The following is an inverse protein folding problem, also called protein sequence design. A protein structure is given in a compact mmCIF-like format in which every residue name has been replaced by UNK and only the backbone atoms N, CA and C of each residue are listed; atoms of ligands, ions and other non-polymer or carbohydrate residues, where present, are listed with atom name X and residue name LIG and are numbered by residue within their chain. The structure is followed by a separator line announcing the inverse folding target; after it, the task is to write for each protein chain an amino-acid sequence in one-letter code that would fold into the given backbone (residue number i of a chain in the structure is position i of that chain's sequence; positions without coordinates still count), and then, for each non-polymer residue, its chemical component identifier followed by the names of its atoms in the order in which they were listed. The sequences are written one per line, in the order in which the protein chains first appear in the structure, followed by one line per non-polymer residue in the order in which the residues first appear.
data_IF_074205972281
#
_entry.id   IF_074205972281
#
_cell.length_a   1.000
_cell.length_b   1.000
_cell.length_c   1.000
_cell.angle_alpha   90.00
_cell.angle_beta   90.00
_cell.angle_gamma   90.00
#
_symmetry.space_group_name_H-M   'P 1'
#
loop_
_entity.id
_entity.type
_entity.pdbx_description
1 polymer ?
#
# COMPACT_ATOMS: atom_id res chain seq x y z
N UNK A 1 33.36 -2.41 6.25
CA UNK A 1 32.58 -3.00 4.95
C UNK A 1 31.29 -4.17 5.78
N UNK A 2 29.78 -3.31 5.72
CA UNK A 2 29.05 -4.06 6.11
C UNK A 2 28.96 -5.71 5.92
N UNK A 3 29.10 -6.93 6.71
CA UNK A 3 28.83 -8.30 6.97
C UNK A 3 27.27 -8.84 6.17
N UNK A 4 26.47 -8.28 6.48
CA UNK A 4 25.24 -8.19 6.20
C UNK A 4 24.58 -7.63 5.52
N UNK A 5 23.36 -8.33 4.62
CA UNK A 5 22.92 -7.07 3.59
C UNK A 5 22.00 -6.46 3.89
N UNK A 6 22.02 -5.04 3.73
CA UNK A 6 20.93 -4.15 4.08
C UNK A 6 19.65 -3.47 3.09
N UNK A 7 18.82 -4.51 3.53
CA UNK A 7 17.83 -4.58 2.55
C UNK A 7 16.53 -3.23 2.64
N UNK A 8 15.88 -3.10 1.75
CA UNK A 8 14.64 -1.62 1.49
C UNK A 8 13.99 -2.03 2.78
N UNK A 9 13.43 -3.27 3.22
CA UNK A 9 12.44 -3.29 4.34
C UNK A 9 12.87 -4.37 4.81
N UNK A 10 12.64 -4.42 6.55
CA UNK A 10 12.49 -5.44 7.33
C UNK A 10 11.35 -5.74 8.09
N UNK A 11 11.04 -7.00 7.86
CA UNK A 11 9.87 -7.22 8.97
C UNK A 11 9.75 -7.06 10.49
N UNK A 12 8.39 -6.11 10.82
CA UNK A 12 8.25 -6.27 12.26
C UNK A 12 8.01 -7.70 12.68
N UNK A 13 8.46 -7.83 13.64
CA UNK A 13 8.26 -9.72 14.30
C UNK A 13 7.90 -9.41 16.22
N UNK A 14 7.14 -9.95 16.43
CA UNK A 14 6.80 -10.03 17.47
C UNK A 14 7.72 -10.97 18.48
N UNK A 15 7.23 -10.88 19.73
CA UNK A 15 8.60 -11.57 20.57
C UNK A 15 7.81 -13.00 20.16
N UNK A 16 8.63 -13.96 20.03
CA UNK A 16 8.55 -15.39 20.28
C UNK A 16 8.05 -16.16 21.12
N UNK A 17 8.55 -15.30 22.59
CA UNK A 17 8.40 -16.12 23.44
C UNK A 17 6.35 -15.62 23.69
N UNK A 18 6.04 -15.05 23.15
CA UNK A 18 4.38 -13.99 23.32
C UNK A 18 3.67 -15.12 22.29
N UNK A 19 4.36 -15.11 21.09
CA UNK A 19 4.23 -15.61 20.18
C UNK A 19 3.72 -17.07 20.39
N UNK A 20 4.58 -17.84 20.75
CA UNK A 20 4.33 -19.15 21.44
C UNK A 20 2.90 -19.72 22.11
N UNK A 21 3.44 -18.23 23.52
CA UNK A 21 2.26 -18.17 24.24
C UNK A 21 0.77 -18.49 23.71
N UNK A 22 0.38 -18.22 22.63
CA UNK A 22 -0.79 -17.37 21.95
C UNK A 22 -1.39 -18.96 20.98
N UNK A 23 -0.14 -19.45 20.58
CA UNK A 23 0.28 -20.69 19.37
C UNK A 23 -0.68 -21.52 20.58
N UNK A 24 -0.40 -22.20 21.68
CA UNK A 24 -0.61 -22.82 22.84
C UNK A 24 -2.06 -22.47 22.72
N UNK A 25 -2.69 -21.15 23.03
CA UNK A 25 -4.14 -21.08 22.94
C UNK A 25 -4.42 -21.61 22.14
N UNK A 26 -4.29 -21.37 20.66
CA UNK A 26 -5.04 -21.99 19.72
C UNK A 26 -4.59 -23.92 19.34
N UNK A 27 -3.70 -23.72 19.74
CA UNK A 27 -3.86 -25.31 19.76
C UNK A 27 -4.77 -26.07 20.78
N UNK A 28 -4.67 -25.57 21.68
CA UNK A 28 -5.99 -25.94 22.97
C UNK A 28 -7.51 -25.87 22.40
N UNK A 29 -7.68 -24.67 21.99
CA UNK A 29 -8.69 -24.51 21.64
C UNK A 29 -9.51 -25.71 20.18
N UNK A 30 -8.58 -26.11 19.38
CA UNK A 30 -8.50 -26.48 18.11
C UNK A 30 -9.49 -25.21 17.41
N UNK A 31 -9.33 -24.40 17.00
CA UNK A 31 -9.95 -22.95 16.30
C UNK A 31 -9.06 -22.79 15.59
N UNK A 32 -8.71 -22.95 14.53
CA UNK A 32 -7.89 -22.67 13.35
C UNK A 32 -7.89 -21.97 12.23
N UNK A 33 -9.19 -21.33 12.15
CA UNK A 33 -10.00 -20.77 10.49
C UNK A 33 -11.31 -20.39 11.46
N UNK A 34 -12.18 -19.55 10.32
CA UNK A 34 -13.20 -19.72 9.89
C UNK A 34 -14.07 -18.37 11.27
N UNK A 35 -12.72 -17.21 11.33
CA UNK A 35 -13.35 -16.18 12.11
C UNK A 35 -13.62 -16.79 13.87
N UNK A 36 -12.26 -17.50 14.11
CA UNK A 36 -12.39 -17.07 15.69
C UNK A 36 -12.11 -16.78 16.40
N UNK A 37 -11.58 -16.65 17.85
CA UNK A 37 -11.51 -15.66 18.75
C UNK A 37 -10.66 -14.59 18.03
N UNK A 38 -9.25 -14.93 17.87
CA UNK A 38 -7.98 -13.98 17.65
C UNK A 38 -8.61 -13.26 16.42
N UNK A 39 -8.72 -13.56 15.03
CA UNK A 39 -9.92 -13.23 14.40
C UNK A 39 -10.30 -12.16 14.83
N UNK A 40 -11.76 -12.23 15.36
CA UNK A 40 -12.91 -11.56 16.15
C UNK A 40 -11.80 -10.10 16.45
N UNK A 41 -11.04 -10.38 17.36
CA UNK A 41 -10.44 -9.20 18.49
C UNK A 41 -9.38 -9.05 17.18
N UNK A 42 -8.82 -9.53 16.59
CA UNK A 42 -8.08 -8.70 15.65
C UNK A 42 -8.42 -7.25 14.54
N UNK A 43 -9.73 -7.75 14.29
CA UNK A 43 -10.94 -7.33 13.44
C UNK A 43 -11.17 -5.89 14.39
N UNK A 44 -11.44 -6.28 15.14
CA UNK A 44 -11.80 -5.18 16.11
C UNK A 44 -10.80 -4.08 16.75
N UNK A 45 -9.62 -4.67 17.19
CA UNK A 45 -8.63 -4.08 17.50
C UNK A 45 -7.64 -2.83 16.47
N UNK A 46 -7.87 -3.51 15.23
CA UNK A 46 -7.62 -2.80 14.29
C UNK A 46 -8.17 -1.53 13.73
N UNK A 47 -9.41 -1.89 13.94
CA UNK A 47 -11.15 -0.72 13.31
C UNK A 47 -10.63 0.07 14.77
N UNK A 48 -10.40 0.13 15.49
CA UNK A 48 -10.27 0.88 17.10
C UNK A 48 -8.82 1.62 16.49
N UNK A 49 -7.55 1.20 16.44
CA UNK A 49 -6.92 1.68 16.24
C UNK A 49 -6.54 2.73 15.12
N UNK A 50 -7.03 1.94 13.85
CA UNK A 50 -7.07 2.98 12.37
C UNK A 50 -8.50 3.94 12.72
N UNK A 51 -8.80 4.02 13.62
CA UNK A 51 -10.31 5.05 13.52
C UNK A 51 -11.55 5.26 12.15
N UNK A 52 -11.29 3.60 11.96
CA UNK A 52 -12.37 3.22 11.18
C UNK A 52 -13.81 2.27 11.57
N UNK A 53 -14.58 3.16 10.92
CA UNK A 53 -16.13 2.08 11.56
C UNK A 53 -16.55 0.47 11.50
N UNK A 54 -15.47 0.11 9.97
CA UNK A 54 -15.81 -1.42 9.68
C UNK A 54 -14.47 -1.94 8.71
N UNK A 55 -14.46 -3.28 9.79
CA UNK A 55 -13.11 -3.91 9.10
C UNK A 55 -13.07 -5.22 8.54
N UNK A 56 -12.91 -5.92 7.28
CA UNK A 56 -13.06 -7.13 7.53
C UNK A 56 -11.14 -7.50 6.72
N UNK A 57 -10.85 -8.75 7.15
CA UNK A 57 -9.17 -9.07 7.43
C UNK A 57 -9.73 -9.87 6.26
N UNK A 58 -8.66 -10.21 5.16
CA UNK A 58 -8.15 -11.12 4.26
C UNK A 58 -6.66 -11.22 4.24
N UNK A 59 -6.30 -12.63 3.67
CA UNK A 59 -5.44 -13.64 3.34
C UNK A 59 -4.11 -12.71 2.80
N UNK A 60 -4.22 -11.97 2.19
CA UNK A 60 -3.63 -10.91 1.57
C UNK A 60 -3.61 -9.78 1.02
N UNK A 61 -3.26 -8.62 0.37
CA UNK A 61 -3.77 -7.05 -0.18
C UNK A 61 -4.30 -7.05 -1.22
N UNK A 62 -3.98 -8.46 -2.14
CA UNK A 62 -4.87 -7.93 -3.67
C UNK A 62 -6.15 -8.76 -3.43
N UNK A 63 -6.59 -9.58 -2.42
CA UNK A 63 -8.17 -10.09 -2.65
C UNK A 63 -8.91 -9.38 -1.88
N UNK A 64 -8.45 -8.04 -1.06
CA UNK A 64 -9.63 -7.27 -0.47
C UNK A 64 -9.78 -6.05 -1.95
N UNK A 65 -8.95 -5.59 -3.03
CA UNK A 65 -9.16 -4.93 -4.04
C UNK A 65 -10.50 -5.88 -5.00
N UNK A 66 -10.04 -7.23 -5.24
CA UNK A 66 -10.90 -8.17 -6.03
C UNK A 66 -12.49 -7.61 -5.21
N UNK A 67 -12.34 -8.24 -4.33
CA UNK A 67 -13.37 -8.39 -3.89
C UNK A 67 -14.39 -7.22 -3.15
N UNK A 68 -13.93 -5.67 -3.45
CA UNK A 68 -14.43 -4.26 -3.23
C UNK A 68 -15.43 -4.24 -4.27
N UNK A 69 -14.65 -4.29 -5.74
CA UNK A 69 -15.24 -4.78 -6.97
C UNK A 69 -16.29 -5.37 -7.64
N UNK A 70 -16.08 -6.63 -6.90
CA UNK A 70 -17.09 -7.38 -7.22
C UNK A 70 -18.72 -7.03 -5.87
N UNK A 71 -18.16 -6.10 -4.31
CA UNK A 71 -19.24 -5.84 -3.57
C UNK A 71 -19.59 -4.38 -4.56
N UNK A 72 -19.52 -3.99 -4.80
CA UNK A 72 -19.45 -2.60 -5.71
C UNK A 72 -20.29 -2.91 -7.19
N UNK A 73 -20.55 -4.08 -7.58
CA UNK A 73 -20.41 -4.87 -8.93
C UNK A 73 -20.06 -3.60 -9.78
N UNK A 74 -18.54 -3.39 -9.79
CA UNK A 74 -17.93 -2.45 -10.76
C UNK A 74 -17.86 -3.37 -11.58
N UNK A 75 -18.23 -2.22 -13.02
CA UNK A 75 -17.40 -3.13 -14.48
C UNK A 75 -17.51 -2.15 -15.59
N UNK A 76 -17.04 -1.82 -16.44
CA UNK A 76 -16.61 -1.65 -17.36
C UNK A 76 -14.69 -0.56 -17.37
N UNK A 77 -15.23 0.18 -17.35
CA UNK A 77 -13.34 0.59 -16.90
C UNK A 77 -13.55 1.57 -15.38
N UNK A 78 -12.28 1.66 -15.01
CA UNK A 78 -11.83 1.93 -14.06
C UNK A 78 -10.70 2.50 -14.02
N UNK A 79 -10.44 4.12 -13.55
CA UNK A 79 -9.64 5.12 -14.08
C UNK A 79 -8.84 4.74 -12.69
N UNK A 80 -7.32 4.79 -12.87
CA UNK A 80 -6.20 4.30 -12.15
C UNK A 80 -4.37 4.74 -12.41
N UNK A 81 -3.54 4.78 -11.32
CA UNK A 81 -2.19 4.97 -11.94
C UNK A 81 -1.29 3.77 -12.32
N UNK A 82 -0.51 3.96 -13.53
CA UNK A 82 0.47 2.95 -14.05
C UNK A 82 1.49 3.02 -12.81
N UNK A 83 1.55 3.72 -11.67
CA UNK A 83 2.68 4.23 -10.68
C UNK A 83 2.18 3.52 -9.56
N UNK A 84 2.45 1.78 -9.58
CA UNK A 84 1.80 1.28 -8.49
C UNK A 84 2.34 -0.05 -8.46
N UNK A 85 2.27 -0.80 -7.20
CA UNK A 85 2.46 -2.40 -7.58
C UNK A 85 1.28 -3.28 -8.30
N UNK A 86 1.57 -4.20 -9.54
CA UNK A 86 0.95 -4.40 -9.76
C UNK A 86 -0.77 -5.31 -9.45
N UNK A 87 -0.67 -5.65 -8.62
CA UNK A 87 -2.15 -5.94 -8.05
C UNK A 87 -3.20 -5.19 -7.84
N UNK A 88 -2.83 -3.44 -7.71
CA UNK A 88 -3.78 -2.59 -8.50
C UNK A 88 -4.52 -2.87 -9.77
N UNK A 89 -4.03 -3.03 -10.59
CA UNK A 89 -4.32 -3.05 -11.90
C UNK A 89 -4.61 -4.56 -11.99
N UNK A 90 -4.18 -5.65 -12.19
CA UNK A 90 -4.38 -6.73 -11.92
C UNK A 90 -5.66 -6.99 -10.96
N UNK A 91 -6.07 -6.66 -10.11
CA UNK A 91 -7.38 -6.78 -9.57
C UNK A 91 -8.42 -6.14 -10.77
N UNK A 92 -8.55 -5.16 -11.07
CA UNK A 92 -9.33 -5.11 -12.36
C UNK A 92 -9.37 -6.06 -13.53
N UNK A 93 -8.34 -6.38 -14.11
CA UNK A 93 -7.98 -7.21 -14.84
C UNK A 93 -8.85 -8.89 -14.35
N UNK A 94 -8.34 -9.16 -13.23
CA UNK A 94 -8.91 -10.43 -12.55
C UNK A 94 -10.47 -10.62 -12.67
N UNK A 95 -11.66 -9.10 -12.61
CA UNK A 95 -12.61 -8.75 -12.85
C UNK A 95 -13.41 -8.41 -13.88
N UNK A 96 -12.64 -8.22 -15.11
CA UNK A 96 -13.13 -8.23 -16.09
C UNK A 96 -12.91 -6.65 -16.77
N UNK A 97 -12.53 -5.96 -15.48
CA UNK A 97 -12.30 -4.06 -15.75
C UNK A 97 -11.12 -3.93 -16.54
N UNK A 98 -11.20 -2.93 -17.14
CA UNK A 98 -10.80 -2.24 -18.05
C UNK A 98 -9.86 -1.47 -17.34
N UNK A 99 -8.63 -1.14 -16.91
CA UNK A 99 -7.69 0.27 -16.58
C UNK A 99 -7.82 0.99 -17.03
N UNK A 100 -7.45 2.34 -16.83
CA UNK A 100 -7.71 3.57 -17.74
C UNK A 100 -6.37 4.36 -16.87
N UNK A 101 -5.15 4.22 -17.31
CA UNK A 101 -4.26 5.44 -16.90
C UNK A 101 -4.44 5.94 -16.44
N UNK A 102 -4.24 6.89 -15.66
CA UNK A 102 -4.46 8.27 -16.20
C UNK A 102 -2.58 8.86 -14.81
N UNK A 103 -2.18 9.72 -15.28
CA UNK A 103 -0.85 10.50 -14.91
C UNK A 103 -0.83 10.72 -13.47
N UNK A 104 -0.09 11.22 -12.80
CA UNK A 104 0.97 11.38 -11.20
C UNK A 104 0.91 12.91 -11.01
N UNK A 105 0.71 13.14 -9.89
CA UNK A 105 1.42 14.55 -9.67
C UNK A 105 2.74 14.43 -9.15
N UNK A 106 3.85 14.96 -9.70
CA UNK A 106 5.34 14.77 -9.27
C UNK A 106 5.95 15.12 -8.41
N UNK A 107 4.87 15.96 -7.23
CA UNK A 107 4.99 16.34 -5.64
C UNK A 107 4.85 15.05 -4.76
N UNK A 108 3.85 14.20 -5.23
CA UNK A 108 3.51 12.94 -4.38
C UNK A 108 3.64 11.52 -5.13
N UNK A 109 3.62 11.66 -6.55
CA UNK A 109 3.59 10.17 -7.15
C UNK A 109 1.96 9.74 -7.24
N UNK A 110 1.23 10.46 -6.76
CA UNK A 110 -0.02 10.12 -6.12
C UNK A 110 -1.05 10.38 -8.37
N UNK A 111 -2.16 9.81 -8.39
CA UNK A 111 -3.04 10.07 -9.51
C UNK A 111 -3.29 11.37 -9.38
N UNK A 112 -3.33 12.30 -10.48
CA UNK A 112 -3.43 13.96 -11.09
C UNK A 112 -4.62 13.78 -11.08
N UNK A 113 -5.83 14.59 -9.72
CA UNK A 113 -7.48 14.63 -10.12
C UNK A 113 -7.44 15.63 -11.02
N UNK A 114 -6.40 16.55 -11.80
CA UNK A 114 -6.68 17.73 -12.67
C UNK A 114 -6.69 16.37 -14.08
N UNK A 115 -6.18 15.37 -13.98
CA UNK A 115 -6.21 14.67 -15.50
C UNK A 115 -7.43 13.70 -15.66
N UNK A 116 -8.47 13.25 -14.04
CA UNK A 116 -9.02 12.39 -14.47
C UNK A 116 -9.94 12.76 -15.30
N UNK A 117 -10.77 13.96 -15.07
CA UNK A 117 -11.86 13.96 -16.03
C UNK A 117 -11.77 14.08 -17.41
N UNK A 118 -10.62 14.19 -17.73
CA UNK A 118 -10.11 14.21 -19.49
C UNK A 118 -10.36 12.40 -19.64
N UNK A 119 -10.15 12.10 -18.88
CA UNK A 119 -10.19 10.14 -19.05
C UNK A 119 -11.51 9.62 -18.67
N UNK A 120 -12.47 10.21 -18.70
CA UNK A 120 -13.84 9.57 -18.48
C UNK A 120 -14.70 9.39 -19.07
N UNK A 121 -14.82 7.90 -19.43
CA UNK A 121 -16.02 7.79 -20.82
C UNK A 121 -17.50 7.36 -19.84
N UNK A 122 -18.32 7.00 -20.89
CA UNK A 122 -19.48 6.78 -20.62
C UNK A 122 -19.76 5.45 -19.99
N UNK A 123 -18.92 4.67 -19.71
CA UNK A 123 -18.22 3.01 -19.53
C UNK A 123 -17.57 2.98 -17.97
N UNK A 124 -16.76 4.51 -18.19
CA UNK A 124 -16.23 4.49 -16.24
C UNK A 124 -17.10 4.54 -15.42
N UNK A 125 -16.99 3.27 -14.31
CA UNK A 125 -17.55 3.46 -13.13
C UNK A 125 -17.03 3.38 -12.15
N UNK A 126 -15.55 3.73 -11.73
CA UNK A 126 -14.90 3.69 -10.37
C UNK A 126 -13.94 4.70 -10.97
N UNK A 127 -12.87 4.91 -9.65
CA UNK A 127 -11.52 5.51 -9.77
C UNK A 127 -11.24 4.73 -8.67
N UNK A 128 -9.92 4.12 -8.76
CA UNK A 128 -9.01 3.73 -7.81
C UNK A 128 -7.54 4.08 -7.93
N UNK A 129 -7.91 5.30 -7.15
CA UNK A 129 -6.54 6.21 -6.68
C UNK A 129 -5.59 5.29 -5.92
N UNK A 130 -4.46 5.15 -5.53
CA UNK A 130 -3.23 5.02 -4.69
C UNK A 130 -2.60 5.83 -3.99
N UNK A 131 -2.61 5.64 -2.22
CA UNK A 131 -1.70 6.10 -1.76
C UNK A 131 -0.07 6.20 -1.65
N UNK A 132 0.47 5.97 -2.49
CA UNK A 132 1.51 6.15 -2.85
C UNK A 132 2.79 6.31 -2.03
N UNK A 133 3.43 5.23 -1.37
CA UNK A 133 4.31 5.46 -0.24
C UNK A 133 3.53 5.69 1.11
N UNK A 134 2.53 5.56 1.53
CA UNK A 134 1.67 6.13 2.30
C UNK A 134 1.12 7.52 2.44
N UNK A 135 1.78 8.69 1.09
CA UNK A 135 1.19 9.65 1.20
C UNK A 135 -0.29 9.74 0.71
N UNK A 136 -0.98 10.76 1.20
CA UNK A 136 -2.21 10.90 1.00
C UNK A 136 -2.57 11.41 -0.57
N UNK A 137 -3.37 11.05 -1.36
CA UNK A 137 -3.97 11.73 -2.67
C UNK A 137 -4.48 12.85 -2.06
N UNK A 138 -4.89 13.43 -3.23
CA UNK A 138 -6.11 14.47 -3.30
C UNK A 138 -7.58 14.26 -2.83
N UNK A 139 -8.22 13.82 -1.71
CA UNK A 139 -8.81 12.80 -1.50
C UNK A 139 -10.28 13.44 -1.70
N UNK A 140 -10.32 15.17 -1.49
CA UNK A 140 -11.75 15.84 -1.82
C UNK A 140 -11.58 16.15 -3.35
N UNK A 141 -10.52 16.15 -3.84
CA UNK A 141 -11.07 16.42 -5.41
C UNK A 141 -11.40 15.48 -5.98
N UNK A 142 -10.80 14.01 -5.44
CA UNK A 142 -10.88 12.66 -6.24
C UNK A 142 -12.14 13.06 -5.70
N UNK A 143 -12.93 12.95 -4.88
CA UNK A 143 -14.65 12.99 -4.36
C UNK A 143 -15.01 13.69 -5.14
N UNK A 144 -15.18 15.15 -5.15
CA UNK A 144 -15.58 15.96 -6.06
C UNK A 144 -15.82 15.33 -7.38
N UNK A 145 -14.84 14.94 -8.37
CA UNK A 145 -15.06 14.09 -9.46
C UNK A 145 -16.31 13.11 -9.64
N UNK A 146 -15.47 12.31 -8.54
CA UNK A 146 -16.46 11.12 -8.44
C UNK A 146 -17.62 11.59 -8.15
N UNK A 147 -18.74 12.17 -7.39
CA UNK A 147 -19.51 12.88 -7.21
C UNK A 147 -20.39 13.85 -8.57
N UNK A 148 -19.66 14.62 -9.15
CA UNK A 148 -19.80 14.70 -10.51
C UNK A 148 -19.78 13.69 -10.89
N UNK A 149 -19.47 12.72 -11.51
CA UNK A 149 -19.90 11.77 -12.13
C UNK A 149 -20.09 10.81 -12.14
N UNK A 150 -20.94 10.87 -10.75
CA UNK A 150 -21.53 9.57 -9.84
C UNK A 150 -20.91 8.44 -10.15
N UNK A 151 -19.53 8.26 -10.40
CA UNK A 151 -17.89 7.22 -9.87
C UNK A 151 -17.98 6.63 -8.54
N UNK A 152 -17.41 5.42 -8.03
CA UNK A 152 -17.17 5.08 -6.91
C UNK A 152 -15.75 5.37 -6.87
N UNK A 153 -15.34 5.72 -5.27
CA UNK A 153 -13.89 5.52 -5.10
C UNK A 153 -13.70 4.18 -4.27
N UNK A 154 -12.09 3.54 -5.03
CA UNK A 154 -11.99 2.65 -3.94
C UNK A 154 -10.09 2.91 -3.53
N UNK A 155 -9.79 3.05 -2.43
CA UNK A 155 -7.96 4.11 -2.63
C UNK A 155 -7.43 2.29 -2.35
N UNK A 156 -7.00 1.91 -2.78
CA UNK A 156 -5.77 1.53 -2.32
C UNK A 156 -4.70 2.13 -1.55
N UNK A 157 -4.97 1.21 -0.39
CA UNK A 157 -4.43 2.36 0.59
C UNK A 157 -2.90 1.05 0.98
N UNK A 158 -2.63 0.15 0.33
CA UNK A 158 -1.35 -1.09 0.99
C UNK A 158 -0.12 -0.46 1.33
N UNK A 159 0.17 1.04 1.61
CA UNK A 159 1.06 1.60 1.84
C UNK A 159 0.64 2.52 3.67
N UNK A 160 -0.53 2.66 3.54
CA UNK A 160 -1.04 3.73 4.13
C UNK A 160 -1.82 3.29 5.64
N UNK A 161 -0.93 1.99 6.14
CA UNK A 161 -1.52 1.63 7.16
C UNK A 161 -1.47 2.71 8.71
N UNK A 162 -2.52 3.41 9.13
CA UNK A 162 -1.95 4.63 10.46
C UNK A 162 -1.93 5.84 9.83
N UNK A 163 -1.80 6.08 8.35
CA UNK A 163 -1.50 7.41 8.40
C UNK A 163 -3.22 8.55 8.14
N UNK A 164 -2.88 9.57 8.39
CA UNK A 164 -3.93 10.55 9.24
C UNK A 164 -4.24 11.66 8.11
N UNK A 165 -5.20 12.27 7.99
CA UNK A 165 -4.93 13.78 7.73
C UNK A 165 -5.44 14.73 8.34
N UNK A 166 -5.14 15.77 9.20
CA UNK A 166 -5.92 16.32 10.28
C UNK A 166 -6.22 15.75 11.79
N UNK A 167 -5.79 14.72 11.86
CA UNK A 167 -6.40 13.31 12.63
C UNK A 167 -7.06 12.54 12.29
N UNK A 168 -7.87 12.33 11.24
CA UNK A 168 -8.90 11.53 10.51
C UNK A 168 -7.99 10.72 9.97
N UNK A 169 -8.29 9.09 9.62
CA UNK A 169 -7.91 7.86 9.03
C UNK A 169 -7.75 8.31 7.23
N UNK A 170 -6.97 8.06 6.24
CA UNK A 170 -6.80 8.20 4.95
C UNK A 170 -8.08 7.12 5.06
N UNK A 171 -8.50 6.31 5.36
CA UNK A 171 -9.23 4.99 5.07
C UNK A 171 -10.37 5.07 5.02
N UNK A 172 -11.01 6.60 5.97
CA UNK A 172 -12.39 6.97 6.23
C UNK A 172 -12.72 7.89 4.67
N UNK A 173 -11.83 7.74 3.84
CA UNK A 173 -12.47 8.81 2.41
C UNK A 173 -12.50 7.33 1.20
N UNK A 174 -13.29 8.01 0.46
CA UNK A 174 -14.06 7.22 -0.73
C UNK A 174 -14.97 6.23 0.03
N UNK A 175 -15.27 5.23 -1.07
CA UNK A 175 -16.43 4.09 -0.55
C UNK A 175 -15.70 3.45 0.13
N UNK A 176 -14.38 3.15 -0.18
CA UNK A 176 -13.91 1.71 0.94
C UNK A 176 -12.54 2.00 0.47
N UNK A 177 -11.14 1.71 1.49
CA UNK A 177 -10.11 1.62 1.41
C UNK A 177 -9.50 -0.09 1.66
N UNK A 178 -8.07 -0.21 0.69
CA UNK A 178 -7.88 -1.60 1.22
C UNK A 178 -6.44 -1.76 1.70
N UNK A 179 -5.75 -2.29 2.57
CA UNK A 179 -4.60 -2.26 3.19
C UNK A 179 -3.77 -3.96 2.68
N UNK A 180 -2.86 -3.93 3.22
CA UNK A 180 -1.77 -5.17 2.45
C UNK A 180 -1.16 -5.29 4.10
N UNK A 181 -1.11 -6.22 4.63
CA UNK A 181 -0.42 -6.79 6.08
C UNK A 181 0.96 -7.71 5.35
N UNK A 182 1.00 -7.51 4.04
CA UNK A 182 2.63 -8.60 3.56
C UNK A 182 4.16 -7.72 4.46
N UNK A 183 4.41 -8.82 4.54
CA UNK A 183 6.10 -8.91 5.91
C UNK A 183 6.45 -7.61 5.71
N UNK A 184 6.61 -7.01 4.40
CA UNK A 184 7.17 -5.54 3.93
C UNK A 184 6.54 -4.47 4.61
N UNK A 185 5.33 -4.68 4.97
CA UNK A 185 4.57 -3.86 5.18
C UNK A 185 5.02 -3.09 6.56
N UNK A 186 4.23 -1.82 6.72
CA UNK A 186 4.72 -1.14 8.37
C UNK A 186 4.22 -2.33 9.49
N UNK A 187 3.22 -2.27 9.34
CA UNK A 187 2.40 -3.16 9.72
C UNK A 187 1.97 -4.57 9.13
N UNK A 188 2.09 -5.91 9.67
CA UNK A 188 2.12 -7.25 9.18
C UNK A 188 1.66 -8.37 9.63
N UNK A 189 0.91 -9.20 9.05
CA UNK A 189 0.28 -9.99 9.85
C UNK A 189 1.16 -11.72 8.91
N UNK A 190 2.61 -11.23 8.75
CA UNK A 190 3.23 -12.32 7.49
C UNK A 190 2.53 -11.95 6.06
N UNK A 191 1.81 -12.77 5.89
CA UNK A 191 0.70 -12.54 4.80
C UNK A 191 -0.59 -11.91 5.50
N UNK A 192 -1.97 -10.81 4.96
CA UNK A 192 -2.56 -10.35 5.55
C UNK A 192 -2.69 -9.38 4.50
N UNK A 193 -4.18 -8.55 4.80
CA UNK A 193 -5.03 -7.51 4.44
C UNK A 193 -6.23 -7.20 4.65
N UNK A 194 -6.96 -5.80 4.42
CA UNK A 194 -8.09 -5.43 4.94
C UNK A 194 -8.82 -4.88 4.15
N UNK A 195 -10.05 -4.99 4.36
CA UNK A 195 -11.29 -3.81 3.29
C UNK A 195 -11.51 -3.02 4.80
N UNK A 196 -11.78 -1.82 4.39
CA UNK A 196 -11.99 -0.90 5.25
C UNK A 196 -13.47 -0.48 4.69
N UNK A 197 -14.86 -0.12 4.98
CA UNK A 197 -16.37 -0.30 5.09
C UNK A 197 -17.11 0.83 5.57
N UNK A 198 -18.05 1.48 5.46
CA UNK A 198 -18.25 2.44 6.14
C UNK A 198 -19.71 2.53 6.44
N UNK A 199 -20.35 1.46 6.67
CA UNK A 199 -21.83 0.92 7.09
C UNK A 199 -21.96 -0.82 7.39
N UNK A 200 -22.34 -1.33 8.49
CA UNK A 200 -22.78 -2.92 8.31
C UNK A 200 -23.01 -3.51 7.45
N UNK A 201 -23.87 -3.22 6.48
CA UNK A 201 -24.92 -4.00 5.60
C UNK A 201 -23.24 -4.20 4.22
N UNK A 202 -22.55 -3.32 4.41
CA UNK A 202 -21.47 -3.68 3.25
C UNK A 202 -20.43 -4.43 3.92
N UNK A 203 -20.04 -4.52 5.32
CA UNK A 203 -19.27 -5.28 6.36
C UNK A 203 -19.68 -6.56 6.08
N UNK A 204 -21.23 -6.80 6.52
CA UNK A 204 -21.99 -8.77 6.01
C UNK A 204 -21.59 -8.64 4.58
N UNK A 205 -21.47 -8.33 3.75
CA UNK A 205 -21.98 -8.57 2.43
C UNK A 205 -20.50 -8.72 1.97
N UNK A 206 -19.34 -8.33 2.14
CA UNK A 206 -18.01 -8.50 2.11
C UNK A 206 -17.70 -10.12 3.41
N UNK A 207 -17.90 -9.90 4.12
CA UNK A 207 -17.42 -11.21 5.26
C UNK A 207 -18.59 -12.23 4.35
N UNK A 208 -19.17 -12.19 3.67
CA UNK A 208 -20.01 -13.35 2.95
C UNK A 208 -19.06 -13.77 1.57
N UNK A 209 -18.57 -13.10 1.08
CA UNK A 209 -18.11 -12.74 -0.18
C UNK A 209 -16.52 -13.35 0.31
N UNK A 210 -15.76 -12.93 1.09
CA UNK A 210 -14.74 -13.31 1.56
C UNK A 210 -14.48 -15.29 2.08
N UNK A 211 -16.03 -15.79 2.28
CA UNK A 211 -15.93 -16.90 2.82
C UNK A 211 -17.31 -17.66 1.82
N UNK A 212 -16.85 -17.67 0.52
CA UNK A 212 -17.61 -18.38 -0.61
C UNK A 212 -19.06 -18.16 -0.78
N UNK A 213 -19.87 -16.90 -0.41
CA UNK A 213 -20.44 -16.00 -0.31
C UNK A 213 -22.01 -17.05 0.72
N UNK A 214 -21.36 -17.32 1.67
CA UNK A 214 -22.03 -18.26 2.50
C UNK A 214 -22.50 -17.13 3.78
N UNK A 215 -23.92 -16.82 4.05
CA UNK A 215 -24.83 -16.37 4.51
C UNK A 215 -25.16 -16.96 5.69
N UNK A 216 -25.26 -18.52 5.70
CA UNK A 216 -25.67 -19.28 6.76
C UNK A 216 -25.23 -20.72 5.95
N UNK A 217 -25.01 -21.80 7.06
CA UNK A 217 -24.72 -23.17 6.61
C UNK A 217 -25.08 -23.66 5.19
N UNK A 218 -26.10 -23.51 5.02
CA UNK A 218 -27.23 -24.16 3.70
C UNK A 218 -27.62 -23.21 2.49
N UNK A 219 -27.34 -21.84 2.69
CA UNK A 219 -27.39 -20.32 1.94
C UNK A 219 -26.55 -20.04 1.42
N UNK A 220 -26.22 -20.21 0.42
CA UNK A 220 -25.44 -19.24 -0.28
C UNK A 220 -26.15 -17.89 -0.87
N UNK A 221 -25.52 -16.84 -1.08
CA UNK A 221 -25.93 -15.33 -1.37
C UNK A 221 -25.32 -14.68 -2.66
N UNK A 222 -24.29 -15.32 -2.95
CA UNK A 222 -23.45 -14.59 -4.11
C UNK A 222 -22.25 -15.09 -4.10
N UNK A 223 -21.41 -15.15 -5.19
CA UNK A 223 -20.54 -16.24 -5.87
C UNK A 223 -19.51 -15.41 -5.11
N UNK A 224 -19.02 -15.87 -4.06
CA UNK A 224 -17.57 -15.66 -2.80
C UNK A 224 -16.71 -16.46 -3.63
N UNK A 225 -15.33 -16.22 -2.88
CA UNK A 225 -13.96 -16.46 -2.78
C UNK A 225 -13.50 -17.25 -1.00
N UNK A 226 -12.12 -18.12 -0.96
CA UNK A 226 -11.94 -18.34 0.14
C UNK A 226 -10.44 -17.55 0.55
N UNK A 227 -11.20 -15.88 1.11
CA UNK A 227 -9.84 -15.47 1.41
C UNK A 227 -9.95 -15.13 2.96
N UNK A 228 -10.12 -15.95 3.98
CA UNK A 228 -10.49 -15.84 5.28
C UNK A 228 -8.96 -15.98 5.51
N UNK A 229 -8.54 -14.56 6.85
CA UNK A 229 -7.12 -15.56 7.69
C UNK A 229 -7.77 -16.61 8.97
N UNK A 230 -6.46 -17.19 8.88
CA UNK A 230 -6.46 -18.09 9.89
C UNK A 230 -6.08 -17.16 11.40
N UNK A 231 -6.45 -18.38 12.13
CA UNK A 231 -5.50 -17.62 14.01
C UNK A 231 -4.49 -17.40 14.41
N UNK A 232 -3.65 -18.01 13.43
CA UNK A 232 -2.04 -18.18 13.91
C UNK A 232 -1.90 -16.72 13.39
N UNK A 233 -2.33 -16.09 12.21
CA UNK A 233 -1.57 -14.81 11.58
C UNK A 233 -2.50 -13.91 12.35
N UNK A 234 -3.50 -13.99 12.80
CA UNK A 234 -4.45 -12.97 13.48
C UNK A 234 -4.03 -12.81 14.97
N UNK A 235 -3.83 -14.06 15.86
CA UNK A 235 -2.57 -13.72 16.43
C UNK A 235 -1.19 -12.99 16.41
N UNK A 236 -0.45 -13.59 15.64
CA UNK A 236 0.76 -12.51 15.54
C UNK A 236 0.20 -11.03 15.12
N UNK A 237 -0.88 -10.98 14.39
CA UNK A 237 -1.19 -9.45 14.30
C UNK A 237 -1.43 -8.73 15.37
N UNK A 238 -1.84 -9.54 16.07
CA UNK A 238 -1.91 -8.59 17.76
C UNK A 238 -1.15 -8.30 18.12
N UNK A 239 -0.43 -9.13 18.28
CA UNK A 239 1.02 -9.00 18.85
C UNK A 239 2.29 -7.99 18.13
N UNK A 240 2.38 -7.62 16.85
CA UNK A 240 2.83 -6.48 16.05
C UNK A 240 2.23 -5.39 15.84
N UNK A 241 0.53 -5.06 16.30
CA UNK A 241 -0.34 -4.26 16.75
C UNK A 241 -0.25 -3.25 18.23
N UNK A 242 0.81 -3.90 18.86
CA UNK A 242 1.04 -3.19 20.55
C UNK A 242 2.29 -2.70 20.24
N UNK A 243 3.16 -2.54 18.54
CA UNK A 243 5.06 -1.95 18.81
C UNK A 243 4.53 -1.34 17.71
N UNK A 244 3.75 -0.97 16.78
CA UNK A 244 3.37 -0.53 15.29
C UNK A 244 3.89 0.55 15.75
N UNK A 245 3.46 1.36 16.84
CA UNK A 245 3.79 2.87 16.90
C UNK A 245 5.36 3.55 17.46
N UNK A 246 5.49 2.60 17.97
CA UNK A 246 7.53 2.28 18.41
C UNK A 246 7.84 1.94 16.81
N UNK A 247 7.52 1.52 15.93
CA UNK A 247 8.29 1.11 14.92
C UNK A 247 8.19 2.33 13.91
N UNK A 248 7.13 2.94 13.56
CA UNK A 248 6.74 4.44 12.75
C UNK A 248 7.73 5.29 13.36
N UNK A 249 7.84 5.29 14.55
CA UNK A 249 8.29 6.14 15.39
C UNK A 249 9.99 6.07 15.25
N UNK A 250 10.66 4.80 15.01
CA UNK A 250 12.15 4.34 14.75
C UNK A 250 12.02 5.04 12.87
N UNK A 251 11.26 4.29 12.08
CA UNK A 251 11.00 4.73 11.11
C UNK A 251 11.20 6.68 10.86
N UNK A 252 10.32 7.07 11.20
CA UNK A 252 10.85 8.79 11.87
C UNK A 252 12.05 9.01 11.76
N UNK A 253 12.49 8.62 12.44
CA UNK A 253 14.17 9.25 12.69
C UNK A 253 14.79 8.87 11.59
N UNK A 254 14.96 7.67 11.32
CA UNK A 254 15.80 7.29 10.02
C UNK A 254 15.17 8.52 8.71
N UNK A 255 13.92 8.55 8.42
CA UNK A 255 13.97 9.84 7.58
C UNK A 255 13.85 11.16 7.32
N UNK A 256 13.92 11.70 9.02
CA UNK A 256 14.60 12.67 9.41
C UNK A 256 16.42 12.79 8.80
N UNK A 257 17.52 12.17 9.30
CA UNK A 257 18.21 11.85 8.85
C UNK A 257 18.53 11.55 7.54
N UNK A 258 17.59 10.86 6.80
CA UNK A 258 18.47 11.11 5.63
C UNK A 258 17.83 12.19 4.89
N UNK A 259 17.01 13.17 4.94
CA UNK A 259 16.37 14.44 4.55
C UNK A 259 17.73 15.58 4.87
N UNK A 260 17.99 15.49 6.04
CA UNK A 260 19.33 16.14 7.06
C UNK A 260 20.66 16.12 5.84
N UNK A 261 20.82 14.76 5.66
CA UNK A 261 21.98 14.27 4.52
C UNK A 261 22.04 14.89 3.43
N UNK A 262 20.91 14.45 2.42
CA UNK A 262 20.98 14.61 1.35
C UNK A 262 20.50 15.72 0.51
N UNK A 263 19.41 16.52 1.52
CA UNK A 263 19.03 17.86 1.01
C UNK A 263 20.38 19.05 0.25
N UNK A 264 21.60 18.16 0.57
CA UNK A 264 22.18 19.42 -0.17
C UNK A 264 23.03 18.99 -1.41
N UNK A 265 22.86 17.61 -1.51
CA UNK A 265 23.26 17.06 -2.97
C UNK A 265 22.57 17.57 -4.01
N UNK A 266 23.47 17.82 -4.93
CA UNK A 266 22.93 18.02 -6.31
C UNK A 266 22.30 17.08 -7.43
N UNK A 267 21.05 16.75 -7.84
CA UNK A 267 20.90 16.40 -8.54
C UNK A 267 19.75 14.97 -7.41
N UNK A 268 19.50 14.99 -6.28
CA UNK A 268 18.97 14.41 -5.66
C UNK A 268 17.79 14.75 -4.56
N UNK A 269 16.72 14.34 -4.96
CA UNK A 269 15.36 15.02 -4.64
C UNK A 269 14.61 14.01 -3.94
N UNK A 270 13.86 14.28 -3.03
CA UNK A 270 13.21 13.58 -1.52
C UNK A 270 11.80 14.18 -1.69
N UNK A 271 10.73 13.53 -1.15
CA UNK A 271 9.47 14.35 -0.31
C UNK A 271 9.82 14.59 1.16
N UNK A 272 9.25 15.95 1.13
CA UNK A 272 9.20 16.10 2.81
C UNK A 272 7.65 15.50 3.33
N UNK A 273 7.86 16.11 4.80
CA UNK A 273 6.40 15.74 5.05
C UNK A 273 5.12 17.09 5.09
N UNK A 274 4.25 16.40 4.71
CA UNK A 274 3.34 17.35 4.55
C UNK A 274 2.45 17.99 5.94
N UNK A 275 2.31 18.93 5.58
CA UNK A 275 1.61 19.11 7.10
C UNK A 275 0.37 19.21 6.95
N UNK A 276 -0.55 18.85 8.63
CA UNK A 276 -1.16 18.01 8.98
C UNK A 276 -1.32 16.85 8.66
N UNK A 277 -0.46 15.98 8.36
CA UNK A 277 -0.61 14.74 7.72
C UNK A 277 0.25 13.58 8.78
N UNK A 278 -0.22 12.77 9.74
CA UNK A 278 0.59 11.40 10.46
C UNK A 278 1.29 10.50 9.43
N UNK A 279 2.51 10.91 8.62
CA UNK A 279 3.00 9.74 8.40
C UNK A 279 3.38 8.64 8.93
N UNK A 280 3.39 7.29 8.58
CA UNK A 280 4.24 6.01 8.90
C UNK A 280 5.20 5.70 8.29
N UNK A 281 5.93 6.53 7.20
CA UNK A 281 7.31 6.59 6.62
C UNK A 281 7.16 4.80 6.04
N UNK A 282 6.78 4.17 5.38
CA UNK A 282 6.52 2.94 4.24
C UNK A 282 7.58 2.75 3.49
N UNK A 283 8.09 4.02 3.12
CA UNK A 283 9.17 3.79 2.31
C UNK A 283 9.75 5.23 2.34
N UNK A 284 11.38 5.20 1.80
CA UNK A 284 11.96 6.97 1.74
C UNK A 284 12.30 6.83 0.07
N UNK A 285 11.77 7.35 -1.04
CA UNK A 285 12.34 7.65 -2.26
C UNK A 285 13.03 8.51 -2.40
N UNK A 286 14.08 8.23 -3.26
CA UNK A 286 14.77 9.49 -3.85
C UNK A 286 14.56 9.63 -5.15
N UNK A 287 14.67 10.56 -5.79
CA UNK A 287 14.75 10.71 -7.05
C UNK A 287 16.15 11.49 -7.72
N UNK A 288 16.73 10.61 -8.69
CA UNK A 288 17.72 11.21 -9.27
C UNK A 288 17.74 11.74 -10.94
N UNK A 289 18.72 12.95 -10.89
CA UNK A 289 18.73 13.84 -12.03
C UNK A 289 20.16 13.49 -12.03
N UNK A 290 20.52 12.82 -13.56
CA UNK A 290 21.79 12.28 -13.66
C UNK A 290 22.60 12.80 -14.05
N UNK A 291 22.00 14.21 -14.69
CA UNK A 291 23.13 15.09 -15.18
C UNK A 291 23.30 16.23 -13.68
N UNK A 292 22.84 16.39 -12.68
CA UNK A 292 23.10 17.01 -12.13
C UNK A 292 24.07 15.92 -10.56
N UNK A 293 23.51 14.83 -10.48
CA UNK A 293 24.01 14.02 -9.72
C UNK A 293 25.29 13.04 -10.23
N UNK A 294 25.58 13.42 -11.33
CA UNK A 294 26.98 12.86 -11.73
C UNK A 294 26.42 11.17 -12.17
N UNK A 295 25.93 10.42 -11.96
CA UNK A 295 25.49 9.08 -11.93
C UNK A 295 23.64 8.82 -12.49
N UNK A 296 23.35 8.18 -12.92
CA UNK A 296 22.01 7.34 -12.97
C UNK A 296 21.61 7.03 -12.11
N UNK A 297 20.31 6.53 -11.73
CA UNK A 297 19.36 5.73 -10.87
C UNK A 297 20.01 4.22 -10.83
N UNK A 298 19.96 3.85 -12.01
CA UNK A 298 21.05 2.59 -12.03
C UNK A 298 21.86 2.06 -12.13
N UNK A 299 22.81 2.88 -12.15
CA UNK A 299 24.25 3.19 -11.52
C UNK A 299 24.59 3.16 -10.35
N UNK A 300 23.44 4.09 -9.56
CA UNK A 300 23.44 4.14 -8.35
C UNK A 300 22.92 3.16 -7.34
N UNK A 301 21.83 2.31 -8.06
CA UNK A 301 21.49 1.24 -7.68
C UNK A 301 22.39 0.28 -7.72
N UNK A 302 23.43 -0.51 -9.12
CA UNK A 302 23.94 -1.21 -8.87
C UNK A 302 25.09 -0.91 -8.08
N UNK A 303 26.01 0.24 -7.70
CA UNK A 303 26.60 0.63 -7.11
C UNK A 303 26.88 0.18 -5.43
N UNK A 304 25.12 0.61 -5.12
CA UNK A 304 24.20 0.18 -3.80
C UNK A 304 24.35 -1.32 -3.70
N UNK A 305 24.25 -2.31 -4.43
CA UNK A 305 24.38 -3.40 -4.46
C UNK A 305 25.38 -4.30 -3.94
N UNK A 306 26.67 -3.42 -5.12
CA UNK A 306 28.00 -3.71 -4.48
C UNK A 306 28.82 -3.67 -3.13
N UNK A 307 27.71 -2.87 -2.80
CA UNK A 307 28.11 -2.52 -0.79
C UNK A 307 27.40 -3.35 -0.26
N UNK A 308 26.20 -4.39 -0.52
CA UNK A 308 25.37 -5.30 0.26
C UNK A 308 24.23 -4.02 0.61
N UNK A 309 24.08 -3.18 -0.29
CA UNK A 309 22.82 -2.18 -0.30
C UNK A 309 21.81 -2.61 -1.05
N UNK A 310 20.50 -3.23 -0.83
CA UNK A 310 19.65 -3.11 -1.35
C UNK A 310 18.12 -2.20 -1.47
N UNK A 311 18.47 -1.29 -2.15
CA UNK A 311 17.25 -0.57 -2.31
C UNK A 311 16.26 -1.27 -3.13
N UNK A 312 14.91 -0.52 -3.75
CA UNK A 312 14.68 -0.98 -4.77
C UNK A 312 13.67 0.57 -5.91
N UNK A 313 13.65 0.11 -6.77
CA UNK A 313 13.48 1.15 -8.04
C UNK A 313 11.17 1.01 -8.09
N UNK A 314 10.44 1.32 -6.57
CA UNK A 314 9.59 1.16 -6.86
C UNK A 314 8.92 3.06 -7.14
N UNK A 315 8.22 2.88 -8.61
CA UNK A 315 7.89 2.08 -9.30
C UNK A 315 8.53 1.75 -10.40
N UNK A 316 9.53 0.63 -10.82
CA UNK A 316 9.80 0.51 -12.32
C UNK A 316 9.96 -0.53 -12.22
N UNK A 317 9.48 -1.25 -13.90
CA UNK A 317 8.56 -0.54 -15.10
C UNK A 317 7.61 -0.04 -14.24
N UNK A 318 7.16 0.90 -15.23
CA UNK A 318 5.61 0.86 -15.20
C UNK A 318 4.78 0.30 -14.93
N UNK A 319 3.20 0.21 -15.02
CA UNK A 319 2.55 -0.97 -14.99
C UNK A 319 1.91 -0.86 -16.75
N UNK A 320 1.79 0.46 -16.88
CA UNK A 320 1.53 0.39 -18.17
C UNK A 320 2.32 -0.23 -19.30
N UNK A 321 3.38 -0.59 -19.20
CA UNK A 321 4.63 -1.30 -20.28
C UNK A 321 4.53 -2.31 -20.25
N UNK A 322 4.00 -3.06 -19.20
CA UNK A 322 3.61 -4.90 -19.28
C UNK A 322 3.33 -4.91 -20.20
N UNK A 323 3.16 -6.04 -21.05
CA UNK A 323 2.60 -6.96 -21.91
C UNK A 323 1.57 -6.89 -22.05
N UNK A 324 0.56 -7.34 -20.88
CA UNK A 324 -0.64 -7.44 -20.27
C UNK A 324 -1.96 -6.03 -21.08
N UNK A 325 -1.08 -4.96 -20.18
CA UNK A 325 -1.25 -3.71 -20.66
C UNK A 325 -0.87 -2.43 -21.35
N UNK A 326 0.35 -2.71 -22.25
CA UNK A 326 0.59 -1.68 -22.83
C UNK A 326 0.40 -1.77 -24.44
N UNK A 327 -0.50 -2.65 -24.89
CA UNK A 327 -1.32 -2.33 -26.11
C UNK A 327 -2.77 -1.57 -25.52
N UNK A 328 -3.10 -0.73 -24.33
CA UNK A 328 -4.20 -0.12 -23.95
C UNK A 328 -3.69 1.50 -24.91
N UNK A 329 -4.76 2.01 -24.93
CA UNK A 329 -4.66 3.47 -25.38
C UNK A 329 -3.92 4.36 -24.47
N UNK A 330 -4.56 4.36 -23.21
CA UNK A 330 -4.12 5.02 -22.35
C UNK A 330 -2.38 4.43 -21.35
N UNK A 331 -2.05 3.63 -22.04
CA UNK A 331 -0.93 3.10 -21.68
C UNK A 331 0.50 3.61 -22.16
N UNK A 332 -0.49 4.58 -23.46
CA UNK A 332 1.15 5.31 -24.01
C UNK A 332 1.11 6.43 -23.07
N UNK A 333 3.12 5.80 -23.46
CA UNK A 333 3.92 6.80 -22.77
C UNK A 333 3.44 8.40 -22.85
N UNK A 334 2.85 8.80 -24.18
CA UNK A 334 2.14 10.40 -24.28
C UNK A 334 2.29 10.79 -23.49
N UNK A 335 0.61 10.37 -23.02
CA UNK A 335 -0.35 10.23 -21.73
C UNK A 335 0.32 10.24 -20.43
N UNK A 336 1.41 10.08 -20.36
CA UNK A 336 1.85 9.29 -19.00
C UNK A 336 3.40 9.94 -18.96
N UNK A 337 3.59 11.51 -19.18
CA UNK A 337 4.93 12.12 -19.19
C UNK A 337 5.78 12.17 -18.01
N UNK A 338 4.80 12.44 -16.48
CA UNK A 338 5.37 12.47 -15.21
C UNK A 338 5.70 11.03 -14.96
N UNK A 339 4.96 10.20 -14.66
CA UNK A 339 4.89 8.90 -14.34
C UNK A 339 6.30 8.28 -14.82
N UNK A 340 6.31 8.39 -16.04
CA UNK A 340 6.81 8.04 -16.95
C UNK A 340 8.66 8.32 -16.36
N UNK A 341 8.96 9.89 -16.52
CA UNK A 341 9.93 10.46 -15.81
C UNK A 341 10.25 10.25 -14.54
N UNK A 342 9.18 9.87 -13.03
CA UNK A 342 9.32 9.34 -12.02
C UNK A 342 9.89 7.93 -11.73
N UNK A 343 9.29 7.11 -12.56
CA UNK A 343 9.37 6.21 -12.51
C UNK A 343 10.99 5.84 -12.74
N UNK A 344 11.69 6.43 -14.12
CA UNK A 344 13.15 6.38 -14.36
C UNK A 344 14.33 7.00 -13.10
N UNK A 345 13.62 7.73 -12.58
CA UNK A 345 14.37 8.84 -11.90
C UNK A 345 14.44 7.60 -10.27
N UNK A 346 13.51 6.80 -9.51
CA UNK A 346 13.18 6.84 -8.82
C UNK A 346 13.99 5.76 -7.72
N UNK A 347 14.50 5.56 -6.49
CA UNK A 347 14.78 4.87 -5.94
C UNK A 347 14.31 4.47 -4.43
N UNK A 348 13.65 3.70 -3.83
CA UNK A 348 13.77 3.77 -2.47
C UNK A 348 14.84 2.67 -1.97
N UNK A 349 15.33 3.78 -0.55
CA UNK A 349 16.64 3.70 -0.05
C UNK A 349 15.90 2.17 1.13
N UNK A 350 16.49 1.89 2.30
CA UNK A 350 16.70 1.17 3.18
C UNK A 350 15.88 1.97 3.87
N UNK A 351 14.18 1.72 4.46
CA UNK A 351 13.31 2.37 5.49
C UNK A 351 13.10 1.37 6.51
N UNK A 352 13.48 1.14 7.59
CA UNK A 352 12.48 0.03 8.32
C UNK A 352 12.93 0.08 9.70
N UNK A 353 12.10 -0.20 10.71
CA UNK A 353 12.31 0.15 11.96
C UNK A 353 13.82 -0.31 12.71
N UNK A 354 14.55 -1.13 11.86
CA UNK A 354 15.59 -1.80 12.80
C UNK A 354 17.07 -0.97 11.91
N UNK A 355 16.90 -0.17 11.60
CA UNK A 355 18.06 0.40 10.64
C UNK A 355 19.02 1.09 12.35
N UNK A 356 19.84 0.93 12.41
CA UNK A 356 20.90 1.20 12.90
C UNK A 356 21.36 2.81 12.58
N UNK A 357 22.29 3.16 13.43
CA UNK A 357 22.30 5.03 13.20
C UNK A 357 23.86 4.34 12.26
N UNK A 358 24.58 3.30 12.56
CA UNK A 358 25.58 2.62 11.61
C UNK A 358 25.03 2.68 10.26
N UNK A 359 24.36 1.89 10.19
CA UNK A 359 23.85 1.07 8.83
C UNK A 359 23.15 2.19 7.67
N UNK A 360 22.45 3.35 8.76
CA UNK A 360 22.17 4.56 7.54
C UNK A 360 23.82 5.45 7.33
N UNK A 361 24.54 5.50 8.13
CA UNK A 361 25.94 6.61 7.73
C UNK A 361 26.15 5.90 6.61
N UNK A 362 26.09 4.30 7.02
CA UNK A 362 27.00 3.64 5.69
C UNK A 362 26.28 3.69 4.39
N UNK A 363 24.85 3.86 4.55
CA UNK A 363 23.87 4.11 2.95
C UNK A 363 24.34 5.74 2.53
N UNK A 364 24.35 6.65 3.29
CA UNK A 364 24.56 7.72 3.13
C UNK A 364 25.96 8.12 2.54
N UNK A 365 27.22 7.47 3.34
CA UNK A 365 28.43 7.44 2.36
C UNK A 365 28.51 7.10 0.67
N UNK A 366 27.58 5.74 0.90
CA UNK A 366 27.48 5.46 -0.45
C UNK A 366 27.23 6.21 -1.49
N UNK A 367 25.89 6.90 -0.99
CA UNK A 367 25.34 8.11 -2.12
C UNK A 367 26.28 9.41 -2.20
N UNK A 368 26.20 9.76 -1.51
CA UNK A 368 27.53 10.92 -1.08
C UNK A 368 28.58 10.88 -2.02
N UNK A 369 29.68 9.47 -2.54
CA UNK A 369 30.49 9.63 -3.04
C UNK A 369 30.47 9.31 -4.66
#
# INVERSE_FOLDING_TARGET
MIDKPIYVTSPLLPSLEDFTFLLKEIWESKMLTNNGNFHQKLEEELAKYLKVPYLSLFTNGTLPLITALQAMRITGEVITTPFSFVATTHSLWWNGIKPVFVDIEPETCNLDPAKIEAAITPRTTAIMPVHVYGKPCKTKEIQEIANKYGLKVIYDAAHAFGVEINGESVLNFGDMATLSFHATKVYNTLEGGALVVHDEQTKKRIDYLKNFGFASETEVVAPGINSKVDEVRAAYGLLNLKQVDSAISSRRKVAIRYREELQDIKGITFFNDIPGVRHNYSYFPIFIDAEEYGMTRDELYFKMKEHNVFGRRYFYPLISTFSTYRGLESANPENLPIATQMANRVICLPMHHALSENEVEYILQIIKK
#
